data_IF_565472510859
#
_entry.id   IF_565472510859
#
_cell.length_a   1.000
_cell.length_b   1.000
_cell.length_c   1.000
_cell.angle_alpha   90.00
_cell.angle_beta   90.00
_cell.angle_gamma   90.00
#
_symmetry.space_group_name_H-M   'P 1'
#
loop_
_entity.id
_entity.type
_entity.pdbx_description
1 polymer ?
#
# COMPACT_ATOMS: atom_id res chain seq x y z
N UNK A 1 -73.90 -39.50 30.97
CA UNK A 1 -74.37 -39.09 32.38
C UNK A 1 -73.17 -38.23 32.46
N UNK A 2 -72.74 -37.38 33.80
CA UNK A 2 -72.20 -36.42 34.67
C UNK A 2 -70.81 -36.63 34.61
N UNK A 3 -70.65 -35.47 34.14
CA UNK A 3 -69.73 -34.07 34.88
C UNK A 3 -69.01 -34.46 36.24
N UNK A 4 -68.02 -33.60 36.28
CA UNK A 4 -67.81 -32.58 35.90
C UNK A 4 -66.35 -31.93 36.80
N UNK A 5 -65.06 -31.02 35.83
CA UNK A 5 -63.96 -30.09 36.46
C UNK A 5 -62.86 -30.90 36.67
N UNK A 6 -61.91 -29.95 36.49
CA UNK A 6 -61.12 -28.57 36.97
C UNK A 6 -60.07 -28.39 37.06
N UNK A 7 -59.02 -27.90 36.60
CA UNK A 7 -58.07 -27.15 37.28
C UNK A 7 -56.88 -27.51 38.50
N UNK A 8 -55.77 -27.68 38.88
CA UNK A 8 -54.95 -27.26 37.57
C UNK A 8 -53.23 -26.60 38.92
N UNK A 9 -52.02 -26.98 38.52
CA UNK A 9 -50.77 -26.89 39.31
C UNK A 9 -50.42 -27.14 40.40
N UNK A 10 -49.44 -26.71 41.10
CA UNK A 10 -47.54 -26.87 40.46
C UNK A 10 -47.11 -27.05 41.41
N UNK A 11 -45.47 -27.09 41.31
CA UNK A 11 -44.38 -26.99 42.00
C UNK A 11 -43.50 -28.09 42.43
N UNK A 12 -42.97 -28.24 41.65
CA UNK A 12 -41.66 -29.73 42.09
C UNK A 12 -40.33 -28.82 42.29
N UNK A 13 -39.74 -29.08 42.86
CA UNK A 13 -38.58 -28.28 43.64
C UNK A 13 -36.89 -28.38 42.24
N UNK A 14 -37.35 -27.05 41.76
CA UNK A 14 -35.42 -27.17 41.10
C UNK A 14 -34.10 -26.52 42.10
N UNK A 15 -33.61 -27.50 42.69
CA UNK A 15 -31.86 -26.74 42.88
C UNK A 15 -31.56 -26.22 42.56
N UNK A 16 -30.91 -24.99 42.92
CA UNK A 16 -30.34 -24.05 42.03
C UNK A 16 -29.14 -23.90 43.18
N UNK A 17 -27.85 -25.00 42.72
CA UNK A 17 -26.87 -25.03 43.10
C UNK A 17 -26.12 -24.09 42.62
N UNK A 18 -25.74 -22.20 43.49
CA UNK A 18 -25.06 -21.67 43.16
C UNK A 18 -23.54 -21.23 43.78
N UNK A 19 -22.67 -21.76 43.16
CA UNK A 19 -21.10 -21.97 43.34
C UNK A 19 -20.41 -20.77 43.08
N UNK A 20 -20.27 -20.40 44.57
CA UNK A 20 -19.44 -18.88 44.44
C UNK A 20 -17.99 -19.35 44.95
N UNK A 21 -17.49 -19.01 43.77
CA UNK A 21 -15.66 -19.53 43.75
C UNK A 21 -15.00 -18.10 43.68
N UNK A 22 -14.75 -17.38 45.16
CA UNK A 22 -13.91 -16.79 44.61
C UNK A 22 -12.48 -17.36 44.96
N UNK A 23 -11.31 -16.71 44.44
CA UNK A 23 -10.02 -17.64 43.97
C UNK A 23 -9.18 -15.73 43.77
N UNK A 24 -8.63 -15.50 45.26
CA UNK A 24 -7.46 -14.36 44.69
C UNK A 24 -6.27 -14.50 43.31
N UNK A 25 -6.39 -13.60 42.80
CA UNK A 25 -5.19 -13.62 42.11
C UNK A 25 -4.25 -13.42 42.00
N UNK A 26 -3.42 -14.08 41.75
CA UNK A 26 -2.04 -13.91 41.15
C UNK A 26 -1.96 -13.89 39.81
N UNK A 27 -0.84 -12.65 39.54
CA UNK A 27 -0.75 -12.16 38.05
C UNK A 27 0.53 -12.64 37.90
N UNK A 28 -0.05 -13.71 36.55
CA UNK A 28 0.61 -14.88 35.94
C UNK A 28 0.38 -14.16 34.55
N UNK A 29 1.01 -13.97 33.61
CA UNK A 29 0.81 -13.92 31.79
C UNK A 29 0.61 -14.57 31.03
N UNK A 30 -0.56 -15.27 31.89
CA UNK A 30 -1.07 -16.69 31.08
C UNK A 30 -2.57 -17.03 30.91
N UNK A 31 -3.16 -15.75 31.14
CA UNK A 31 -4.83 -15.62 31.02
C UNK A 31 -5.56 -15.03 30.21
N UNK A 32 -4.67 -14.43 29.44
CA UNK A 32 -5.76 -13.92 28.26
C UNK A 32 -5.66 -14.90 26.93
N UNK A 33 -6.59 -14.80 26.59
CA UNK A 33 -6.78 -16.02 25.20
C UNK A 33 -6.30 -15.40 24.03
N UNK A 34 -5.44 -16.63 23.46
CA UNK A 34 -4.72 -16.29 22.08
C UNK A 34 -5.71 -15.45 21.10
N UNK A 35 -5.39 -14.20 20.58
CA UNK A 35 -6.00 -13.02 19.54
C UNK A 35 -6.37 -13.98 18.65
N UNK A 36 -7.89 -13.54 18.18
CA UNK A 36 -8.30 -14.11 17.34
C UNK A 36 -8.87 -13.52 16.17
N UNK A 37 -9.60 -13.80 14.85
CA UNK A 37 -10.71 -13.25 14.04
C UNK A 37 -11.65 -12.70 15.16
N UNK A 38 -11.36 -13.13 16.11
CA UNK A 38 -13.18 -13.05 16.82
C UNK A 38 -12.66 -11.95 17.76
N UNK A 39 -11.38 -11.75 17.71
CA UNK A 39 -11.42 -10.38 18.92
C UNK A 39 -11.74 -9.08 18.33
N UNK A 40 -11.79 -8.68 17.28
CA UNK A 40 -12.12 -7.60 16.05
C UNK A 40 -13.31 -7.80 15.64
N UNK A 41 -13.71 -6.53 15.14
CA UNK A 41 -15.15 -6.49 14.90
C UNK A 41 -15.71 -7.14 13.76
N UNK A 42 -16.89 -7.95 13.81
CA UNK A 42 -17.54 -8.34 12.72
C UNK A 42 -17.08 -7.60 10.57
N UNK A 43 -16.72 -8.39 10.07
CA UNK A 43 -16.27 -7.57 8.77
C UNK A 43 -14.60 -7.02 8.97
N UNK A 44 -14.10 -7.38 9.77
CA UNK A 44 -12.71 -6.72 9.80
C UNK A 44 -11.91 -7.78 8.68
N UNK A 45 -11.23 -6.39 8.02
CA UNK A 45 -10.39 -7.05 6.68
C UNK A 45 -8.79 -7.10 7.19
N UNK A 46 -8.40 -8.55 7.07
CA UNK A 46 -7.04 -8.96 7.20
C UNK A 46 -6.83 -9.06 5.72
N UNK A 47 -5.01 -9.12 5.45
CA UNK A 47 -4.60 -8.35 4.22
C UNK A 47 -3.40 -8.25 4.61
N UNK A 48 -2.38 -8.59 3.54
CA UNK A 48 -0.84 -8.40 3.03
C UNK A 48 -0.68 -7.09 1.91
N UNK A 49 0.35 -6.73 1.90
CA UNK A 49 0.55 -5.44 0.98
C UNK A 49 2.27 -5.51 0.41
N UNK A 50 2.27 -5.41 -0.88
CA UNK A 50 2.89 -5.14 -1.90
C UNK A 50 3.20 -3.87 -2.16
N UNK A 51 4.00 -3.48 -3.11
CA UNK A 51 4.57 -2.41 -4.19
C UNK A 51 5.03 -3.18 -5.26
N UNK A 52 4.76 -2.41 -6.41
CA UNK A 52 4.87 -2.71 -7.72
C UNK A 52 6.09 -2.96 -8.44
N UNK A 53 7.72 -1.81 -7.42
CA UNK A 53 8.82 -2.22 -7.83
C UNK A 53 9.50 -2.81 -6.97
N UNK A 54 8.98 -3.39 -5.49
CA UNK A 54 9.15 -4.04 -4.20
C UNK A 54 8.92 -6.35 -4.72
N UNK A 55 7.85 -6.48 -6.11
CA UNK A 55 7.95 -7.51 -5.90
C UNK A 55 7.82 -8.34 -7.43
N UNK A 56 7.73 -7.18 -8.83
CA UNK A 56 7.60 -7.40 -9.92
C UNK A 56 9.14 -7.13 -10.60
N UNK A 57 8.89 -8.51 -11.33
CA UNK A 57 10.26 -8.33 -12.32
C UNK A 57 10.34 -6.61 -13.56
N UNK A 58 10.66 -6.20 -12.87
CA UNK A 58 10.67 -4.23 -14.11
C UNK A 58 10.79 -4.75 -15.35
N UNK A 59 11.90 -5.41 -15.35
CA UNK A 59 11.82 -5.88 -17.02
C UNK A 59 11.37 -6.63 -17.65
N UNK A 60 10.53 -6.93 -18.61
CA UNK A 60 10.17 -7.94 -19.62
C UNK A 60 11.39 -8.60 -20.19
N UNK A 61 12.34 -8.62 -19.88
CA UNK A 61 13.58 -9.40 -21.01
C UNK A 61 14.81 -9.92 -20.47
N UNK A 62 15.24 -10.81 -20.80
CA UNK A 62 16.28 -11.63 -19.91
C UNK A 62 17.38 -10.86 -20.55
N UNK A 63 18.65 -10.20 -19.45
CA UNK A 63 19.60 -10.10 -19.90
C UNK A 63 19.72 -9.07 -20.91
N UNK A 64 19.59 -7.37 -20.42
CA UNK A 64 20.34 -6.48 -21.27
C UNK A 64 20.80 -5.41 -20.14
N UNK A 65 21.80 -5.66 -19.69
CA UNK A 65 22.67 -3.74 -19.25
C UNK A 65 22.69 -3.18 -20.27
N UNK A 66 22.15 -2.26 -20.40
CA UNK A 66 22.11 -0.73 -20.96
C UNK A 66 23.65 -0.39 -20.92
N UNK A 67 24.68 -1.09 -21.36
CA UNK A 67 25.78 -0.10 -21.95
C UNK A 67 25.45 0.96 -23.57
N UNK A 68 25.43 1.86 -23.19
CA UNK A 68 25.19 2.96 -23.93
C UNK A 68 25.51 2.92 -25.32
N UNK A 69 25.36 1.58 -26.55
CA UNK A 69 25.99 1.56 -27.64
C UNK A 69 25.71 2.80 -28.53
N UNK A 70 26.40 3.69 -28.93
CA UNK A 70 26.71 4.61 -30.16
C UNK A 70 26.24 4.53 -31.19
N UNK A 71 24.74 4.65 -31.79
CA UNK A 71 24.79 4.72 -33.19
C UNK A 71 23.75 3.39 -34.19
N UNK A 72 22.92 4.06 -34.99
CA UNK A 72 22.17 3.13 -35.58
C UNK A 72 20.97 3.05 -34.99
N UNK A 73 20.06 2.59 -35.82
CA UNK A 73 18.45 2.68 -35.47
C UNK A 73 17.74 1.10 -35.53
N UNK A 74 16.64 1.06 -35.44
CA UNK A 74 15.70 -0.35 -35.45
C UNK A 74 15.52 -0.48 -34.04
N UNK A 75 14.65 -0.91 -33.47
CA UNK A 75 13.58 -0.92 -33.82
C UNK A 75 12.17 -1.11 -32.58
N UNK A 76 11.40 -0.97 -32.43
CA UNK A 76 10.32 -1.26 -31.33
C UNK A 76 10.39 -2.24 -30.44
N UNK A 77 10.67 -1.94 -29.18
CA UNK A 77 10.32 -2.51 -28.10
C UNK A 77 10.00 -1.43 -26.63
N UNK A 78 8.93 -1.89 -25.72
CA UNK A 78 8.52 -0.80 -25.06
C UNK A 78 9.61 -1.23 -23.72
N UNK A 79 10.87 -0.91 -23.61
CA UNK A 79 11.22 -0.93 -22.11
C UNK A 79 11.01 0.48 -21.81
N UNK A 80 10.17 0.46 -20.48
CA UNK A 80 9.33 1.52 -19.74
C UNK A 80 11.04 1.68 -18.79
N UNK A 81 11.97 2.81 -18.72
CA UNK A 81 12.83 3.75 -18.23
C UNK A 81 12.50 3.56 -16.68
N UNK A 82 13.37 2.96 -15.87
CA UNK A 82 13.21 3.07 -14.40
C UNK A 82 13.68 4.34 -14.17
N UNK A 83 13.19 4.70 -13.11
CA UNK A 83 14.11 5.74 -12.05
C UNK A 83 15.59 5.44 -12.06
N UNK A 84 16.19 6.16 -12.45
CA UNK A 84 17.79 6.08 -12.19
C UNK A 84 18.42 5.19 -10.93
N UNK A 85 17.81 5.15 -10.14
CA UNK A 85 17.94 4.34 -8.95
C UNK A 85 18.75 3.00 -9.47
N UNK A 86 18.41 2.16 -10.06
CA UNK A 86 18.73 1.15 -11.17
C UNK A 86 20.51 1.08 -11.24
N UNK A 87 20.82 2.07 -11.39
CA UNK A 87 22.07 2.71 -11.97
C UNK A 87 23.06 2.69 -10.74
N UNK A 88 22.43 3.11 -9.68
CA UNK A 88 22.87 3.53 -8.36
C UNK A 88 23.39 2.50 -7.01
N UNK A 89 24.03 1.19 -7.77
CA UNK A 89 23.62 0.01 -7.29
C UNK A 89 25.19 0.12 -5.63
N UNK A 90 25.75 1.34 -5.72
CA UNK A 90 26.66 1.48 -4.48
C UNK A 90 25.51 2.16 -3.46
N UNK A 91 24.43 2.76 -3.67
CA UNK A 91 23.78 2.87 -2.50
C UNK A 91 22.68 2.04 -2.03
N UNK A 92 22.65 1.08 -2.36
CA UNK A 92 21.88 -0.34 -1.77
C UNK A 92 23.03 -1.08 -0.72
N UNK A 93 22.90 -1.72 0.13
CA UNK A 93 23.88 -2.02 0.87
C UNK A 93 24.59 -3.56 0.73
N UNK A 94 23.76 -4.53 -0.07
CA UNK A 94 24.14 -5.85 -0.99
C UNK A 94 24.04 -5.36 -2.55
N UNK A 95 24.03 -4.23 -3.10
CA UNK A 95 23.86 -3.77 -4.45
C UNK A 95 23.07 -4.86 -5.42
N UNK A 96 22.05 -5.19 -4.75
CA UNK A 96 20.89 -5.30 -5.06
C UNK A 96 20.38 -4.54 -5.95
N UNK A 97 19.06 -4.85 -6.36
CA UNK A 97 18.11 -4.29 -7.69
C UNK A 97 16.48 -5.11 -7.58
N UNK A 98 15.70 -4.43 -8.31
CA UNK A 98 14.40 -4.77 -8.28
C UNK A 98 14.40 -5.06 -10.18
N UNK A 99 15.29 -5.95 -10.83
CA UNK A 99 15.13 -5.89 -12.20
C UNK A 99 14.59 -7.28 -12.38
N UNK A 100 14.46 -8.15 -11.60
CA UNK A 100 13.82 -9.55 -11.29
C UNK A 100 13.19 -9.59 -9.98
N UNK A 101 13.16 -9.10 -8.90
CA UNK A 101 12.66 -8.83 -7.64
C UNK A 101 12.30 -10.69 -7.09
N UNK A 102 10.34 -10.56 -6.90
CA UNK A 102 9.87 -11.44 -6.82
C UNK A 102 9.20 -12.30 -7.69
N UNK A 103 9.80 -11.94 -8.85
CA UNK A 103 9.04 -12.25 -9.95
C UNK A 103 7.36 -12.07 -10.11
N UNK A 104 6.60 -11.66 -9.23
CA UNK A 104 5.21 -10.96 -9.55
C UNK A 104 4.70 -11.19 -10.45
N UNK A 105 5.26 -10.57 -11.22
CA UNK A 105 4.74 -10.74 -13.10
C UNK A 105 4.84 -11.75 -13.36
N UNK A 106 5.38 -12.52 -13.51
CA UNK A 106 4.79 -14.68 -13.88
C UNK A 106 3.99 -15.16 -12.69
N UNK A 107 4.43 -14.91 -11.85
CA UNK A 107 4.14 -15.68 -10.19
C UNK A 107 2.85 -14.97 -9.57
N UNK A 108 2.12 -14.54 -10.45
CA UNK A 108 1.18 -13.35 -9.62
C UNK A 108 0.08 -14.44 -9.21
N UNK A 109 -0.21 -15.92 -9.85
CA UNK A 109 -1.26 -16.39 -9.35
C UNK A 109 -0.65 -17.85 -8.14
N UNK A 110 0.60 -17.75 -7.95
CA UNK A 110 1.25 -18.70 -6.54
C UNK A 110 1.12 -17.28 -5.40
N UNK A 111 1.36 -16.18 -5.56
CA UNK A 111 1.20 -15.52 -4.39
C UNK A 111 -0.16 -15.19 -3.99
N UNK A 112 -1.47 -15.47 -5.27
CA UNK A 112 -2.99 -14.94 -4.96
C UNK A 112 -3.29 -16.63 -3.86
N UNK A 113 -2.82 -17.83 -4.58
CA UNK A 113 -2.88 -18.74 -3.76
C UNK A 113 -2.72 -19.17 -2.60
N UNK A 114 -1.25 -17.89 -2.33
CA UNK A 114 -0.39 -18.53 -1.24
C UNK A 114 -0.94 -17.13 -0.15
N UNK A 115 -1.76 -16.42 -0.46
CA UNK A 115 -2.60 -15.28 0.69
C UNK A 115 -4.11 -15.74 0.96
N UNK A 116 -4.68 -16.90 -0.27
CA UNK A 116 -5.69 -17.48 0.39
C UNK A 116 -5.65 -18.63 1.21
N UNK A 117 -4.26 -19.65 0.91
CA UNK A 117 -4.06 -20.76 2.04
C UNK A 117 -3.79 -19.88 3.47
N UNK A 118 -3.15 -18.91 3.52
CA UNK A 118 -2.62 -18.05 4.55
C UNK A 118 -4.34 -17.52 5.32
N UNK A 119 -5.29 -17.60 4.40
CA UNK A 119 -6.67 -17.06 5.48
C UNK A 119 -6.83 -15.49 5.22
N UNK A 120 -6.24 -14.94 4.15
CA UNK A 120 -6.49 -13.75 3.90
C UNK A 120 -7.41 -12.68 3.36
N UNK A 121 -8.33 -11.88 3.73
CA UNK A 121 -9.25 -11.55 2.83
C UNK A 121 -9.13 -10.76 1.65
N UNK A 122 -8.22 -9.73 1.72
CA UNK A 122 -7.45 -8.62 0.84
C UNK A 122 -6.02 -8.86 0.59
N UNK A 123 -5.57 -7.97 -0.47
CA UNK A 123 -4.41 -8.07 -0.86
C UNK A 123 -4.41 -5.78 -1.15
N UNK A 124 -3.17 -5.45 -0.80
CA UNK A 124 -2.94 -4.14 -1.00
C UNK A 124 -1.55 -4.83 -2.31
N UNK A 125 -2.24 -3.80 -3.41
CA UNK A 125 -0.80 -3.99 -4.55
C UNK A 125 -0.89 -2.39 -5.57
N UNK A 126 0.41 -2.00 -5.67
CA UNK A 126 0.49 -0.79 -6.52
C UNK A 126 0.27 -1.12 -8.13
N UNK A 127 -0.72 -0.09 -8.79
CA UNK A 127 0.05 -0.26 -10.08
C UNK A 127 1.32 0.51 -10.67
N UNK A 128 2.07 0.13 -11.44
CA UNK A 128 2.83 0.84 -12.16
C UNK A 128 2.75 1.78 -13.20
N UNK A 129 3.51 2.95 -12.81
CA UNK A 129 2.88 3.93 -13.57
C UNK A 129 4.00 3.65 -14.95
N UNK A 130 5.21 3.08 -14.88
CA UNK A 130 6.10 3.27 -15.99
C UNK A 130 5.53 2.07 -16.88
N UNK A 131 4.51 1.04 -16.27
CA UNK A 131 4.03 -0.27 -17.20
C UNK A 131 2.98 0.24 -17.98
N UNK A 132 2.32 1.10 -17.31
CA UNK A 132 0.65 1.46 -17.56
C UNK A 132 1.04 2.52 -19.05
N UNK A 133 1.76 3.44 -18.72
CA UNK A 133 2.29 5.15 -19.67
C UNK A 133 3.92 4.61 -19.62
N UNK A 134 4.74 3.99 -20.36
CA UNK A 134 5.87 4.17 -20.33
C UNK A 134 6.49 5.22 -21.01
N UNK A 135 6.27 6.14 -21.44
CA UNK A 135 6.02 7.61 -21.55
C UNK A 135 5.77 8.95 -20.54
N UNK A 136 5.01 8.06 -19.68
CA UNK A 136 4.24 8.90 -18.40
C UNK A 136 3.06 9.47 -18.61
N UNK A 137 2.83 9.48 -19.65
CA UNK A 137 1.65 10.43 -20.06
C UNK A 137 0.33 10.17 -20.87
N UNK A 138 -0.70 9.82 -20.99
CA UNK A 138 -1.42 9.18 -22.15
C UNK A 138 -1.28 9.93 -23.50
N UNK A 139 -0.91 10.77 -23.69
CA UNK A 139 -0.43 11.13 -25.25
C UNK A 139 0.80 10.35 -25.33
N UNK A 140 1.70 9.77 -24.79
CA UNK A 140 2.73 8.84 -25.34
C UNK A 140 2.42 7.65 -25.35
N UNK A 141 1.17 7.31 -25.27
CA UNK A 141 0.30 6.21 -25.61
C UNK A 141 0.15 5.31 -24.38
N UNK A 142 -0.76 3.90 -24.28
CA UNK A 142 -0.94 2.96 -23.32
C UNK A 142 -0.85 1.62 -23.44
N UNK A 143 0.30 1.35 -22.65
CA UNK A 143 0.48 -0.51 -22.71
C UNK A 143 -0.57 -1.31 -22.58
N UNK A 144 -1.06 -2.51 -23.43
CA UNK A 144 -2.10 -2.79 -23.18
C UNK A 144 -1.67 -3.99 -22.25
N UNK A 145 -0.52 -4.56 -22.63
CA UNK A 145 0.07 -5.64 -21.81
C UNK A 145 0.28 -5.27 -20.62
N UNK A 146 0.53 -4.47 -20.24
CA UNK A 146 0.48 -3.74 -18.58
C UNK A 146 -0.73 -3.82 -18.23
N UNK A 147 -1.73 -3.59 -18.72
CA UNK A 147 -3.17 -3.26 -18.35
C UNK A 147 -3.93 -4.70 -18.08
N UNK A 148 -3.14 -5.39 -19.31
CA UNK A 148 -3.80 -7.10 -19.42
C UNK A 148 -3.45 -7.77 -17.92
N UNK A 149 -1.99 -7.59 -17.04
CA UNK A 149 -1.49 -8.29 -16.24
C UNK A 149 -2.21 -7.66 -15.32
N UNK A 150 -2.77 -6.28 -14.82
CA UNK A 150 -3.38 -5.91 -13.62
C UNK A 150 -4.72 -6.70 -13.85
N UNK A 151 -5.44 -6.47 -14.75
CA UNK A 151 -6.81 -7.50 -15.24
C UNK A 151 -6.72 -8.96 -14.61
N UNK A 152 -5.69 -9.74 -15.17
CA UNK A 152 -5.21 -10.86 -14.85
C UNK A 152 -5.42 -11.04 -13.19
N UNK A 153 -4.41 -10.22 -12.45
CA UNK A 153 -4.24 -10.20 -11.04
C UNK A 153 -5.44 -10.10 -10.34
N UNK A 154 -5.95 -8.96 -11.38
CA UNK A 154 -7.66 -8.51 -10.32
C UNK A 154 -8.81 -9.69 -10.23
N UNK A 155 -8.43 -10.20 -11.72
CA UNK A 155 -9.28 -11.30 -11.77
C UNK A 155 -9.45 -12.76 -10.94
N UNK A 156 -7.69 -12.94 -10.93
CA UNK A 156 -7.80 -14.19 -9.94
C UNK A 156 -7.57 -14.31 -8.28
N UNK A 157 -7.51 -12.63 -7.93
CA UNK A 157 -8.00 -12.50 -6.69
C UNK A 157 -9.52 -12.46 -6.61
N UNK A 158 -10.67 -12.08 -7.45
CA UNK A 158 -11.55 -11.72 -7.07
C UNK A 158 -12.19 -13.21 -7.33
N UNK A 159 -11.78 -14.16 -7.82
CA UNK A 159 -12.03 -15.32 -7.88
C UNK A 159 -11.77 -16.49 -7.21
N UNK A 160 -10.40 -15.62 -6.30
CA UNK A 160 -10.05 -16.52 -5.00
C UNK A 160 -10.93 -16.15 -3.66
N UNK A 161 -11.85 -15.23 -4.13
CA UNK A 161 -12.49 -14.26 -2.74
C UNK A 161 -11.63 -13.28 -1.98
N UNK A 162 -10.34 -12.76 -2.63
CA UNK A 162 -9.41 -12.15 -1.96
C UNK A 162 -9.46 -10.90 -2.32
N UNK A 163 -9.88 -9.35 -1.96
CA UNK A 163 -10.78 -8.41 -2.12
C UNK A 163 -9.47 -7.30 -2.60
N UNK A 164 -9.16 -6.62 -3.79
CA UNK A 164 -8.50 -6.09 -4.19
C UNK A 164 -8.24 -4.35 -3.58
N UNK A 165 -7.06 -4.37 -2.71
CA UNK A 165 -6.71 -2.72 -2.52
C UNK A 165 -5.77 -2.00 -3.17
N UNK A 166 -6.39 -1.10 -4.34
CA UNK A 166 -5.10 -0.74 -5.30
C UNK A 166 -4.61 0.85 -4.77
N UNK A 167 -3.39 0.90 -4.76
CA UNK A 167 -2.91 2.15 -4.66
C UNK A 167 -1.95 2.17 -5.99
N UNK A 168 -2.57 3.65 -6.39
CA UNK A 168 -2.17 3.93 -8.27
C UNK A 168 -0.53 4.69 -7.77
N UNK A 169 -0.22 5.16 -6.96
CA UNK A 169 1.25 5.83 -6.91
C UNK A 169 2.26 5.04 -5.76
N UNK A 170 3.46 4.39 -6.06
CA UNK A 170 4.01 3.49 -4.98
C UNK A 170 5.49 3.95 -4.82
N UNK A 171 5.84 5.48 -5.46
CA UNK A 171 6.97 6.16 -5.27
C UNK A 171 7.91 5.67 -7.11
N UNK A 172 6.90 5.09 -7.97
CA UNK A 172 7.06 4.20 -9.21
C UNK A 172 7.10 5.53 -10.22
N UNK A 173 7.72 6.89 -10.14
CA UNK A 173 7.70 7.98 -11.25
C UNK A 173 8.36 7.42 -12.29
N UNK A 174 8.09 7.32 -13.32
CA UNK A 174 8.53 6.95 -14.68
C UNK A 174 9.77 8.32 -14.94
N UNK A 175 11.18 7.79 -15.48
CA UNK A 175 11.78 8.41 -15.42
C UNK A 175 11.58 9.78 -16.59
N UNK A 176 11.18 9.32 -17.71
CA UNK A 176 10.42 10.02 -19.16
C UNK A 176 9.93 11.50 -17.98
N UNK A 177 9.18 11.29 -17.49
CA UNK A 177 8.54 12.60 -16.45
C UNK A 177 9.78 13.44 -15.26
N UNK A 178 10.46 12.48 -15.03
CA UNK A 178 12.31 13.10 -14.23
C UNK A 178 12.93 13.82 -15.22
N UNK A 179 13.55 13.73 -16.61
CA UNK A 179 13.62 13.82 -17.41
C UNK A 179 13.48 15.07 -18.11
N UNK A 180 12.28 14.82 -18.09
CA UNK A 180 11.19 16.16 -18.67
C UNK A 180 10.68 17.35 -18.17
N UNK A 181 10.90 17.10 -16.94
CA UNK A 181 10.57 18.25 -15.59
C UNK A 181 10.91 18.31 -14.32
N UNK A 182 11.49 17.34 -13.96
CA UNK A 182 12.06 16.74 -12.89
C UNK A 182 11.00 16.57 -11.59
N UNK A 183 10.18 15.65 -12.30
CA UNK A 183 9.26 15.14 -10.96
C UNK A 183 8.26 15.73 -10.49
N UNK A 184 7.95 15.48 -9.24
CA UNK A 184 7.08 16.32 -8.15
C UNK A 184 7.51 17.51 -7.69
N UNK A 185 8.84 18.06 -7.77
CA UNK A 185 9.55 19.35 -7.66
C UNK A 185 8.55 20.62 -8.12
N UNK A 186 7.38 20.31 -8.66
CA UNK A 186 7.29 21.12 -10.21
C UNK A 186 5.64 21.59 -10.49
N UNK A 187 4.75 22.37 -11.02
CA UNK A 187 3.15 21.93 -10.85
C UNK A 187 2.76 21.94 -12.70
N UNK A 188 4.14 22.48 -13.65
CA UNK A 188 3.53 22.33 -15.00
C UNK A 188 3.60 21.02 -15.76
N UNK A 189 4.08 20.00 -15.33
CA UNK A 189 5.48 20.01 -14.42
C UNK A 189 6.53 21.18 -14.77
N UNK A 190 6.94 21.89 -13.95
CA UNK A 190 8.75 22.38 -14.41
C UNK A 190 8.48 23.30 -12.55
N UNK A 191 9.62 23.84 -12.34
CA UNK A 191 11.07 23.23 -12.42
C UNK A 191 12.05 23.37 -10.80
N UNK A 192 12.76 22.33 -10.63
CA UNK A 192 14.20 22.36 -10.11
C UNK A 192 14.45 20.88 -10.15
N UNK A 193 15.97 20.81 -10.08
CA UNK A 193 16.49 19.43 -10.60
C UNK A 193 17.58 19.00 -9.57
N UNK A 194 17.56 17.34 -10.28
CA UNK A 194 19.01 17.03 -9.64
C UNK A 194 19.18 16.02 -8.36
N UNK A 195 18.68 14.91 -7.95
CA UNK A 195 19.17 14.40 -6.69
C UNK A 195 20.34 13.23 -7.07
N UNK A 196 21.58 13.72 -6.31
CA UNK A 196 22.83 13.17 -6.07
C UNK A 196 22.88 13.04 -4.93
N UNK A 197 23.57 12.02 -4.35
CA UNK A 197 23.74 11.92 -2.67
C UNK A 197 24.95 10.43 -2.45
N UNK A 198 25.95 10.78 -2.75
CA UNK A 198 26.71 10.76 -1.54
C UNK A 198 27.61 11.84 -0.78
N UNK A 199 27.55 12.24 0.34
CA UNK A 199 27.52 13.57 0.75
C UNK A 199 26.44 14.69 0.37
N UNK A 200 25.51 14.98 0.67
CA UNK A 200 24.58 15.95 0.01
C UNK A 200 24.97 17.14 0.22
N UNK A 201 24.85 17.26 -1.23
CA UNK A 201 25.64 18.84 -1.90
C UNK A 201 25.43 19.45 -3.33
N UNK A 202 23.81 18.82 -3.33
CA UNK A 202 22.64 19.36 -4.49
C UNK A 202 21.42 19.22 -4.05
N UNK A 203 20.73 20.20 -4.15
CA UNK A 203 19.10 20.20 -4.12
C UNK A 203 19.29 21.06 -2.39
N UNK A 204 17.88 21.58 -2.17
CA UNK A 204 17.83 22.45 -1.34
C UNK A 204 16.54 21.56 -0.18
N UNK A 205 17.29 20.69 0.46
CA UNK A 205 16.28 20.31 1.59
C UNK A 205 15.50 21.28 2.76
N UNK A 206 15.75 21.87 2.33
CA UNK A 206 14.44 22.78 3.07
C UNK A 206 13.22 23.55 2.52
N UNK A 207 13.54 23.30 1.40
CA UNK A 207 12.78 23.58 0.37
C UNK A 207 11.98 22.50 -1.05
N UNK A 208 12.54 21.90 -1.59
CA UNK A 208 12.12 20.58 -2.03
C UNK A 208 11.37 19.80 -1.56
N UNK A 209 11.33 19.40 -0.40
CA UNK A 209 10.18 18.17 0.29
C UNK A 209 8.78 18.75 0.74
N UNK A 210 8.98 19.84 0.72
CA UNK A 210 7.70 21.07 0.85
C UNK A 210 6.79 20.86 -0.48
N UNK A 211 7.95 21.34 -1.44
CA UNK A 211 7.25 21.30 -3.24
C UNK A 211 6.52 20.56 -3.27
N UNK A 212 7.48 18.99 -3.18
CA UNK A 212 6.93 17.77 -3.54
C UNK A 212 5.76 17.37 -2.89
N UNK A 213 5.50 17.33 -1.37
CA UNK A 213 4.34 17.32 -0.48
C UNK A 213 3.35 17.62 -1.37
N UNK A 214 3.23 19.21 -1.13
CA UNK A 214 2.72 20.29 -1.58
C UNK A 214 2.05 19.65 -3.17
N UNK A 215 2.73 19.26 -4.38
CA UNK A 215 1.85 18.33 -6.07
C UNK A 215 1.55 17.55 -5.56
N UNK A 216 2.04 16.84 -4.05
CA UNK A 216 1.16 15.01 -4.29
C UNK A 216 0.13 15.52 -3.78
N UNK A 217 -0.12 16.17 -2.34
CA UNK A 217 -1.44 16.64 -2.17
C UNK A 217 -2.27 17.13 -2.99
N UNK A 218 -2.06 18.40 -4.00
CA UNK A 218 -2.82 18.64 -5.25
C UNK A 218 -3.13 18.17 -6.02
N UNK A 219 -2.47 16.42 -6.48
CA UNK A 219 -2.18 15.43 -7.25
C UNK A 219 -3.50 14.57 -6.41
N UNK A 220 -3.51 14.30 -5.53
CA UNK A 220 -4.07 13.40 -4.55
C UNK A 220 -5.48 14.01 -4.55
N UNK A 221 -5.94 15.25 -4.23
CA UNK A 221 -6.79 16.15 -4.25
C UNK A 221 -7.91 16.24 -5.91
N UNK A 222 -7.01 16.50 -6.90
CA UNK A 222 -7.13 16.52 -8.28
C UNK A 222 -7.80 14.63 -8.09
N UNK A 223 -7.45 13.75 -7.89
CA UNK A 223 -7.70 12.25 -8.26
C UNK A 223 -8.80 12.20 -7.66
N UNK A 224 -9.12 12.37 -6.62
CA UNK A 224 -10.29 12.26 -5.50
C UNK A 224 -11.47 12.71 -6.00
N UNK A 225 -11.01 14.25 -6.08
CA UNK A 225 -12.41 14.83 -7.04
C UNK A 225 -12.81 14.30 -8.25
N UNK A 226 -12.44 13.77 -9.12
CA UNK A 226 -12.46 13.42 -10.66
C UNK A 226 -13.41 11.53 -9.96
N UNK A 227 -12.94 10.85 -8.92
CA UNK A 227 -13.18 9.66 -8.49
C UNK A 227 -14.65 10.11 -8.21
N UNK A 228 -14.69 11.19 -6.99
CA UNK A 228 -16.08 11.29 -6.52
C UNK A 228 -17.17 11.73 -7.98
N UNK A 229 -16.43 13.04 -8.48
CA UNK A 229 -17.76 13.12 -9.76
C UNK A 229 -18.42 12.62 -10.60
N UNK A 230 -16.91 11.20 -10.96
CA UNK A 230 -17.56 10.43 -12.53
C UNK A 230 -17.53 9.04 -12.29
N UNK A 231 -16.90 8.50 -11.05
CA UNK A 231 -16.79 6.66 -10.84
C UNK A 231 -17.58 6.55 -9.83
N UNK A 232 -17.49 7.15 -8.82
CA UNK A 232 -18.21 6.49 -7.49
C UNK A 232 -19.41 6.11 -7.46
N UNK A 233 -20.41 7.03 -8.19
CA UNK A 233 -21.57 6.63 -8.41
C UNK A 233 -22.02 6.13 -8.78
N UNK A 234 -21.35 5.74 -9.75
CA UNK A 234 -21.49 3.64 -10.76
C UNK A 234 -20.69 2.81 -10.10
N UNK A 235 -19.74 2.80 -9.66
CA UNK A 235 -18.43 1.93 -8.73
C UNK A 235 -18.94 1.82 -7.49
N UNK A 236 -19.27 2.45 -7.10
CA UNK A 236 -19.73 2.06 -5.25
C UNK A 236 -18.60 1.92 -4.63
N UNK A 237 -17.13 2.17 -5.05
CA UNK A 237 -15.98 2.28 -4.45
C UNK A 237 -16.08 3.55 -3.49
N UNK A 238 -14.27 3.63 -2.90
CA UNK A 238 -13.58 4.15 -1.72
C UNK A 238 -12.52 4.42 -2.19
N UNK A 239 -11.92 5.97 -2.35
CA UNK A 239 -10.75 6.14 -2.57
C UNK A 239 -10.44 6.88 -1.05
N UNK A 240 -9.13 7.35 -1.08
CA UNK A 240 -8.27 8.09 0.23
C UNK A 240 -7.11 7.99 -0.36
N UNK A 241 -6.07 8.46 1.24
CA UNK A 241 -4.48 8.01 1.02
C UNK A 241 -3.60 7.40 2.20
N UNK A 242 -2.60 7.02 2.12
CA UNK A 242 -2.17 6.03 2.44
C UNK A 242 -0.85 7.41 3.02
N UNK A 243 -1.00 7.49 4.39
CA UNK A 243 0.28 8.13 5.43
C UNK A 243 0.96 7.25 6.06
N UNK A 244 1.92 7.63 6.76
CA UNK A 244 3.23 6.79 7.76
C UNK A 244 3.61 7.84 8.50
N UNK A 245 3.44 7.09 9.87
CA UNK A 245 3.84 8.12 11.07
C UNK A 245 4.83 7.48 11.64
N UNK A 246 6.10 7.98 13.01
CA UNK A 246 6.03 7.31 14.14
C UNK A 246 5.53 7.95 14.94
N UNK A 247 5.48 6.36 16.10
CA UNK A 247 4.75 7.13 17.74
C UNK A 247 5.72 8.12 18.22
N UNK A 248 5.93 9.06 18.59
CA UNK A 248 6.82 10.08 19.23
C UNK A 248 6.23 9.84 20.65
N UNK A 249 7.55 9.58 21.54
CA UNK A 249 7.53 9.37 22.70
C UNK A 249 8.06 10.87 23.35
N UNK A 250 7.32 11.44 24.07
CA UNK A 250 8.44 12.64 25.22
C UNK A 250 9.78 11.94 26.02
N UNK A 251 10.71 12.92 25.16
CA UNK A 251 12.05 12.06 25.71
C UNK A 251 12.10 12.25 27.85
N UNK A 252 11.46 13.35 27.86
CA UNK A 252 11.17 13.38 29.80
C UNK A 252 9.63 14.13 29.86
N UNK A 253 9.41 13.49 30.65
CA UNK A 253 8.07 14.39 31.45
C UNK A 253 7.92 16.05 31.44
N UNK A 254 9.50 16.61 30.86
CA UNK A 254 8.87 18.35 30.61
C UNK A 254 7.97 18.15 29.80
N UNK A 255 7.58 19.72 29.85
CA UNK A 255 6.57 19.89 28.67
C UNK A 255 7.67 21.07 27.34
N UNK A 256 8.47 21.33 27.89
CA UNK A 256 9.12 21.37 26.28
C UNK A 256 9.13 19.66 25.75
N UNK A 257 9.45 18.68 26.02
CA UNK A 257 9.49 17.45 25.43
C UNK A 257 8.36 17.06 24.50
N UNK A 258 7.27 17.39 25.84
CA UNK A 258 5.71 16.96 24.98
C UNK A 258 5.53 17.64 24.13
N UNK A 259 6.00 19.51 24.29
CA UNK A 259 5.30 20.15 22.89
C UNK A 259 6.27 19.66 21.71
N UNK A 260 7.98 18.99 22.17
CA UNK A 260 8.70 18.69 20.81
C UNK A 260 7.75 17.28 20.66
N UNK A 261 7.77 16.18 20.87
CA UNK A 261 6.85 14.82 20.41
C UNK A 261 5.85 15.35 19.85
N UNK A 262 4.76 16.69 19.95
CA UNK A 262 3.46 16.86 19.19
C UNK A 262 4.35 17.33 18.17
N UNK A 263 5.10 18.31 18.00
CA UNK A 263 5.96 19.37 16.58
C UNK A 263 6.45 18.01 15.72
N UNK A 264 7.04 16.85 16.86
CA UNK A 264 7.49 15.92 15.35
C UNK A 264 6.28 15.03 14.81
N UNK A 265 5.51 14.32 15.70
CA UNK A 265 4.01 14.03 15.07
C UNK A 265 3.79 15.23 14.19
N UNK A 266 3.54 16.22 14.04
CA UNK A 266 3.11 17.35 13.28
C UNK A 266 3.65 17.61 11.71
N UNK A 267 5.14 17.40 11.77
CA UNK A 267 6.07 17.34 10.90
C UNK A 267 6.00 16.19 10.00
N UNK A 268 5.33 14.89 10.89
CA UNK A 268 5.21 13.57 9.81
C UNK A 268 3.87 12.94 9.52
N UNK A 269 2.68 13.76 10.17
CA UNK A 269 1.42 12.97 10.39
C UNK A 269 0.60 14.31 9.53
N UNK A 270 0.66 15.51 10.53
CA UNK A 270 0.21 16.93 9.73
C UNK A 270 0.38 17.86 8.86
N UNK A 271 1.05 17.05 7.84
CA UNK A 271 1.63 17.75 7.05
C UNK A 271 0.86 17.83 5.84
#
# INVERSE_FOLDING_TARGET
>A
MAAAGSVVASGGLVLSFLLLAVTSGTYSGAGEPPISRRSFPEGFVFGTASSSYQVKASTSLPFLHTRVARGRGEEDQASGTLSRISTQAYKIVDRSNGDVAADSYHLYKEDVRIMKDMGMDAYRFSISWTRILPNGSLTGGVNREGVRYYNNLINELLLKGVQPFITLFHWDSPQALEDKYSGFLSPNIMPLSSWEQGNCSVGDSGREPYTACHHQLLAHAKTVRLYKEKYQGLQKGKIGITLVSHWFVPFSRSKSNDDAARRALDFMLGW
#
